data_IF_435591302986
#
_entry.id   IF_435591302986
#
_cell.length_a   1.000
_cell.length_b   1.000
_cell.length_c   1.000
_cell.angle_alpha   90.00
_cell.angle_beta   90.00
_cell.angle_gamma   90.00
#
_symmetry.space_group_name_H-M   'P 1'
#
loop_
_entity.id
_entity.type
_entity.pdbx_description
1 polymer ?
#
# COMPACT_ATOMS: atom_id res chain seq x y z
N UNK A 1 -24.76 -14.14 -29.80
CA UNK A 1 -25.50 -13.07 -28.85
C UNK A 1 -24.33 -12.08 -28.31
N UNK A 2 -24.44 -10.94 -28.44
CA UNK A 2 -23.46 -9.84 -27.68
C UNK A 2 -24.27 -9.03 -26.91
N UNK A 3 -24.04 -9.52 -25.75
CA UNK A 3 -24.87 -8.51 -24.54
C UNK A 3 -24.03 -7.21 -24.31
N UNK A 4 -24.44 -6.43 -25.17
CA UNK A 4 -23.90 -5.07 -24.59
C UNK A 4 -24.27 -4.42 -23.79
N UNK A 5 -23.78 -4.59 -22.21
CA UNK A 5 -24.28 -3.95 -21.58
C UNK A 5 -23.75 -2.62 -21.57
N UNK A 6 -24.68 -1.49 -20.72
CA UNK A 6 -23.78 -0.38 -20.54
C UNK A 6 -22.94 0.17 -19.48
N UNK A 7 -21.63 0.50 -19.69
CA UNK A 7 -21.07 0.81 -18.50
C UNK A 7 -21.90 1.39 -17.19
N UNK A 8 -21.76 0.44 -16.55
CA UNK A 8 -21.98 0.72 -15.32
C UNK A 8 -21.71 1.64 -13.79
N UNK A 9 -20.34 2.08 -14.66
CA UNK A 9 -19.56 2.67 -13.87
C UNK A 9 -18.64 3.14 -14.39
N UNK A 10 -18.11 4.63 -14.59
CA UNK A 10 -17.12 5.16 -15.03
C UNK A 10 -16.07 5.14 -13.85
N UNK A 11 -14.42 4.46 -14.16
CA UNK A 11 -13.86 4.86 -13.10
C UNK A 11 -12.98 6.15 -13.44
N UNK A 12 -13.68 7.04 -12.93
CA UNK A 12 -12.81 8.44 -12.59
C UNK A 12 -11.71 8.11 -12.16
N UNK A 13 -10.42 8.35 -12.75
CA UNK A 13 -9.28 8.63 -11.34
C UNK A 13 -9.66 9.59 -10.68
N UNK A 14 -9.93 9.39 -9.15
CA UNK A 14 -9.93 10.45 -8.52
C UNK A 14 -8.58 11.02 -8.05
N UNK A 15 -8.07 11.89 -8.22
CA UNK A 15 -6.34 12.38 -7.92
C UNK A 15 -6.68 12.20 -6.38
N UNK A 16 -6.27 11.06 -6.20
CA UNK A 16 -6.22 11.24 -4.82
C UNK A 16 -4.26 11.62 -4.35
N UNK A 17 -4.46 12.85 -4.17
CA UNK A 17 -3.12 13.65 -3.19
C UNK A 17 -3.31 13.12 -1.85
N UNK A 18 -2.90 11.65 -1.64
CA UNK A 18 -2.42 11.36 -0.54
C UNK A 18 -1.07 12.16 -0.49
N UNK A 19 -1.18 12.76 0.63
CA UNK A 19 0.42 13.17 1.20
C UNK A 19 1.03 12.03 1.17
N UNK A 20 2.00 11.79 0.33
CA UNK A 20 2.97 10.41 -0.26
C UNK A 20 3.66 10.03 1.37
N UNK A 21 3.71 11.20 1.89
CA UNK A 21 4.68 10.76 3.28
C UNK A 21 4.11 10.42 4.55
N UNK A 22 2.45 10.12 3.92
CA UNK A 22 1.43 9.51 5.73
C UNK A 22 1.16 8.27 5.46
N UNK A 23 1.54 7.39 4.47
CA UNK A 23 1.34 5.79 4.21
C UNK A 23 2.18 5.21 5.00
N UNK A 24 1.55 4.30 6.30
CA UNK A 24 1.91 3.85 7.35
C UNK A 24 1.93 1.75 6.82
N UNK A 25 2.59 1.16 6.65
CA UNK A 25 2.49 -0.09 6.08
C UNK A 25 2.81 -1.18 7.86
N UNK A 26 1.58 -0.73 8.30
CA UNK A 26 1.35 -1.88 9.52
C UNK A 26 1.82 -3.91 8.95
N UNK A 27 2.59 -4.04 10.12
CA UNK A 27 2.53 -5.73 10.05
C UNK A 27 3.53 -5.67 9.02
N UNK A 28 4.05 -4.96 8.29
CA UNK A 28 5.47 -5.41 7.32
C UNK A 28 6.44 -4.88 7.86
N UNK A 29 7.36 -5.76 7.84
CA UNK A 29 8.95 -5.46 7.98
C UNK A 29 9.77 -5.24 6.96
N UNK A 30 10.14 -4.22 7.06
CA UNK A 30 11.46 -4.22 5.62
C UNK A 30 12.54 -5.47 5.85
N UNK A 31 13.41 -6.03 4.63
CA UNK A 31 14.25 -6.98 4.85
C UNK A 31 15.27 -6.45 4.80
N UNK A 32 15.54 -5.29 4.56
CA UNK A 32 16.95 -4.54 4.34
C UNK A 32 17.56 -3.79 5.96
N UNK A 33 16.79 -3.32 6.28
CA UNK A 33 16.53 -2.90 8.02
C UNK A 33 15.92 -3.21 9.13
N UNK A 34 15.36 -4.12 8.87
CA UNK A 34 14.15 -4.79 10.01
C UNK A 34 13.72 -3.80 10.46
N UNK A 35 13.08 -2.60 9.96
CA UNK A 35 12.30 -1.48 10.22
C UNK A 35 10.72 -2.29 10.26
N UNK A 36 9.97 -2.05 11.39
CA UNK A 36 8.80 -2.71 11.24
C UNK A 36 7.74 -1.46 10.96
N UNK A 37 6.36 -1.47 10.42
CA UNK A 37 5.43 -0.66 10.26
C UNK A 37 6.12 0.70 10.01
N UNK A 38 6.59 0.58 8.80
CA UNK A 38 7.69 1.97 8.06
C UNK A 38 6.80 2.64 6.99
N UNK A 39 6.55 3.79 7.24
CA UNK A 39 6.15 5.39 6.67
C UNK A 39 6.53 5.02 5.36
N UNK A 40 6.08 5.76 4.24
CA UNK A 40 6.61 5.82 2.77
C UNK A 40 5.89 4.84 1.67
N UNK A 41 6.50 4.67 1.06
CA UNK A 41 6.38 3.70 -0.29
C UNK A 41 6.93 2.33 -0.08
N UNK A 42 6.46 1.37 -0.02
CA UNK A 42 6.60 -0.13 0.30
C UNK A 42 7.27 -0.49 -1.20
N UNK A 43 8.55 -1.20 -1.54
CA UNK A 43 8.64 -2.12 -2.27
C UNK A 43 8.90 -3.22 -2.30
N UNK A 44 7.94 -3.79 -3.20
CA UNK A 44 7.60 -5.52 -2.81
C UNK A 44 8.30 -6.43 -4.13
N UNK A 45 8.73 -7.61 -3.58
CA UNK A 45 9.27 -8.80 -4.68
C UNK A 45 8.55 -9.60 -5.12
N UNK A 46 7.51 -9.54 -6.13
CA UNK A 46 6.62 -10.84 -6.54
C UNK A 46 7.70 -12.55 -6.91
N UNK A 47 8.59 -12.10 -7.82
CA UNK A 47 9.51 -13.24 -8.04
C UNK A 47 9.74 -13.94 -6.74
N UNK A 48 10.13 -13.74 -5.48
CA UNK A 48 10.58 -14.36 -4.40
C UNK A 48 9.10 -15.45 -3.98
N UNK A 49 10.08 -16.56 -3.70
CA UNK A 49 8.92 -17.35 -3.12
C UNK A 49 8.62 -17.12 -1.46
N UNK A 50 9.17 -16.27 -0.68
CA UNK A 50 9.75 -15.89 0.35
C UNK A 50 9.24 -14.31 0.04
N UNK A 51 7.68 -13.40 1.04
CA UNK A 51 7.95 -12.14 0.87
C UNK A 51 9.29 -11.35 1.30
N UNK A 52 9.36 -10.39 -0.18
CA UNK A 52 10.94 -9.38 0.07
C UNK A 52 10.21 -8.36 0.07
N UNK A 53 9.95 -7.60 0.94
CA UNK A 53 9.95 -6.08 1.42
C UNK A 53 10.98 -5.27 1.66
N UNK A 54 10.98 -3.83 1.00
CA UNK A 54 11.61 -2.81 1.22
C UNK A 54 10.75 -1.76 1.17
N UNK A 55 11.40 -1.20 2.52
CA UNK A 55 11.02 0.62 2.48
C UNK A 55 11.52 1.37 2.09
N UNK A 56 11.44 3.04 1.63
CA UNK A 56 11.71 3.62 0.33
C UNK A 56 13.67 4.50 0.85
N UNK A 57 13.81 4.25 1.97
CA UNK A 57 15.30 4.22 2.36
C UNK A 57 15.86 3.06 1.69
N UNK A 58 15.45 1.89 2.44
CA UNK A 58 16.64 0.72 1.82
C UNK A 58 16.62 -0.08 0.18
N UNK A 59 15.30 0.77 -0.52
CA UNK A 59 15.23 0.62 -1.97
C UNK A 59 16.21 1.39 -2.80
N UNK A 60 16.92 2.47 -1.99
CA UNK A 60 17.84 3.01 -2.86
C UNK A 60 19.28 2.16 -3.02
N UNK A 61 19.63 1.12 -2.41
CA UNK A 61 20.18 0.08 -2.45
C UNK A 61 19.88 -1.61 -2.61
N UNK A 62 18.77 -1.73 -3.89
CA UNK A 62 17.84 -2.17 -3.75
C UNK A 62 18.68 -3.43 -4.40
N UNK A 63 19.30 -2.69 -5.42
CA UNK A 63 20.39 -3.52 -6.18
C UNK A 63 22.01 -4.55 -5.83
N UNK A 64 22.16 -4.20 -4.47
CA UNK A 64 22.90 -4.65 -3.28
C UNK A 64 22.16 -5.53 -2.69
N UNK A 65 20.98 -5.14 -2.12
CA UNK A 65 20.78 -5.75 -1.07
C UNK A 65 19.91 -6.88 -1.84
N UNK A 66 19.14 -7.15 -2.64
CA UNK A 66 17.94 -7.65 -3.29
C UNK A 66 18.72 -7.99 -5.11
N UNK A 67 20.30 -8.50 -5.48
CA UNK A 67 20.30 -8.69 -7.19
C UNK A 67 19.17 -9.65 -7.56
N UNK A 68 19.33 -9.09 -9.21
CA UNK A 68 18.58 -9.74 -10.18
C UNK A 68 16.85 -9.85 -10.30
N UNK A 69 16.55 -9.43 -8.88
CA UNK A 69 14.98 -9.25 -8.78
C UNK A 69 14.16 -7.71 -8.88
N UNK A 70 12.92 -7.68 -9.67
CA UNK A 70 12.26 -6.35 -9.89
C UNK A 70 11.74 -5.75 -8.63
N UNK A 71 12.04 -5.13 -7.84
CA UNK A 71 10.61 -5.10 -6.90
C UNK A 71 9.52 -4.09 -7.73
N UNK A 72 8.52 -4.29 -7.26
CA UNK A 72 7.38 -3.07 -7.80
C UNK A 72 6.87 -2.34 -6.75
N UNK A 73 6.63 -1.61 -6.77
CA UNK A 73 6.13 -0.31 -6.03
C UNK A 73 4.41 -0.67 -5.35
N UNK A 74 4.45 -1.21 -4.26
CA UNK A 74 2.98 -1.23 -3.35
C UNK A 74 2.45 -0.05 -2.93
N UNK A 75 2.27 1.00 -4.11
CA UNK A 75 1.28 2.01 -2.91
C UNK A 75 -0.06 1.41 -2.48
N UNK A 76 -0.15 1.93 -1.00
CA UNK A 76 -0.87 1.10 -0.05
C UNK A 76 -1.99 0.91 -1.33
N UNK A 77 -2.62 -0.34 -1.49
CA UNK A 77 -4.19 -0.68 -1.94
C UNK A 77 -4.89 0.21 -1.19
N UNK A 78 -6.32 0.64 -1.96
CA UNK A 78 -6.76 1.65 -1.69
C UNK A 78 -7.32 1.06 -0.20
N UNK A 79 -6.72 2.16 0.90
CA UNK A 79 -7.59 1.84 2.42
C UNK A 79 -9.35 1.19 2.06
N UNK A 80 -9.13 0.28 2.29
CA UNK A 80 -10.54 -0.67 3.04
C UNK A 80 -9.89 -0.07 4.10
N UNK A 81 -9.84 1.13 4.74
CA UNK A 81 -9.55 1.52 6.18
C UNK A 81 -10.06 0.83 6.80
N UNK A 82 -9.30 -0.26 7.78
CA UNK A 82 -9.76 -1.69 8.43
C UNK A 82 -10.95 -0.52 9.48
N UNK A 83 -12.26 -1.68 9.65
CA UNK A 83 -13.23 -1.28 10.28
C UNK A 83 -13.12 -0.07 11.12
N UNK A 84 -12.00 -0.45 12.17
CA UNK A 84 -11.34 -0.04 12.93
C UNK A 84 -11.47 1.43 13.10
N UNK A 85 -11.04 2.28 11.87
CA UNK A 85 -11.15 3.78 11.65
C UNK A 85 -12.38 4.19 11.06
N UNK A 86 -13.06 3.46 10.36
CA UNK A 86 -14.38 3.81 10.16
C UNK A 86 -15.46 3.71 11.19
N UNK A 87 -15.02 2.34 12.09
CA UNK A 87 -16.22 2.51 13.43
C UNK A 87 -15.24 3.53 14.37
N UNK A 88 -14.45 4.69 14.66
CA UNK A 88 -13.70 5.20 15.52
C UNK A 88 -14.55 6.58 14.62
N UNK A 89 -14.82 6.80 13.78
CA UNK A 89 -15.27 7.92 13.34
C UNK A 89 -16.89 8.16 13.37
N UNK A 90 -17.14 6.70 13.69
CA UNK A 90 -19.18 6.82 13.96
C UNK A 90 -18.93 6.76 15.84
N UNK A 91 -17.66 6.45 16.28
CA UNK A 91 -18.09 6.41 18.21
C UNK A 91 -17.94 7.81 18.60
N UNK A 92 -17.34 8.92 17.83
CA UNK A 92 -17.02 10.04 18.00
C UNK A 92 -18.73 11.05 17.74
N UNK A 93 -19.82 10.75 17.59
CA UNK A 93 -20.72 11.28 17.56
C UNK A 93 -21.92 10.48 18.46
N UNK A 94 -21.97 10.09 19.38
CA UNK A 94 -22.81 9.61 20.41
C UNK A 94 -22.24 10.04 21.78
N UNK A 95 -22.02 11.57 22.37
CA UNK A 95 -22.48 11.93 23.23
C UNK A 95 -22.44 13.36 23.26
N UNK A 96 -24.09 13.39 22.92
CA UNK A 96 -24.82 14.52 23.49
C UNK A 96 -26.14 13.55 24.02
#
# INVERSE_FOLDING_TARGET
MKTEHAPQHTFKKDNYSLDEHMIIHYNIICDGCKAESFKGIRYHCDECRESYDLCESCYQNANKLHPNHKLTIVQAPLLRINNYMLLAARATKVLE
#
